data_IF_168491076269
#
_entry.id   IF_168491076269
#
_cell.length_a   1.000
_cell.length_b   1.000
_cell.length_c   1.000
_cell.angle_alpha   90.00
_cell.angle_beta   90.00
_cell.angle_gamma   90.00
#
_symmetry.space_group_name_H-M   'P 1'
#
loop_
_entity.id
_entity.type
_entity.pdbx_description
1 polymer ?
#
# COMPACT_ATOMS: atom_id res chain seq x y z
N UNK A 1 -18.53 22.36 -5.23
CA UNK A 1 -17.99 21.07 -5.41
C UNK A 1 -16.73 21.58 -5.36
N UNK A 2 -15.64 21.65 -4.26
CA UNK A 2 -14.80 22.13 -4.39
C UNK A 2 -13.79 21.43 -5.10
N UNK A 3 -12.87 21.47 -6.50
CA UNK A 3 -12.05 20.58 -7.31
C UNK A 3 -10.85 20.55 -6.21
N UNK A 4 -10.52 18.96 -5.78
CA UNK A 4 -8.75 18.80 -5.48
C UNK A 4 -8.27 18.97 -6.50
N UNK A 5 -7.42 20.09 -6.36
CA UNK A 5 -6.19 20.27 -7.17
C UNK A 5 -5.22 18.74 -6.67
N UNK A 6 -5.30 17.73 -8.18
CA UNK A 6 -4.48 16.87 -8.16
C UNK A 6 -2.87 17.46 -8.77
N UNK A 7 -1.73 17.40 -8.27
CA UNK A 7 -0.85 17.68 -8.09
C UNK A 7 0.24 16.82 -8.53
N UNK A 8 0.72 17.06 -10.06
CA UNK A 8 1.92 16.11 -9.84
C UNK A 8 3.38 16.15 -9.44
N UNK A 9 3.78 15.23 -9.04
CA UNK A 9 4.92 15.28 -8.23
C UNK A 9 5.68 16.08 -9.17
N UNK A 10 6.13 16.45 -10.20
CA UNK A 10 7.21 16.86 -11.03
C UNK A 10 6.40 18.27 -11.09
N UNK A 11 5.94 18.64 -11.19
CA UNK A 11 5.27 20.28 -10.89
C UNK A 11 5.06 20.75 -9.08
N UNK A 12 4.84 19.68 -8.41
CA UNK A 12 4.63 20.33 -6.74
C UNK A 12 5.79 21.26 -6.24
N UNK A 13 5.18 22.49 -5.85
CA UNK A 13 5.95 23.46 -5.06
C UNK A 13 5.40 23.55 -3.75
N UNK A 14 6.59 23.44 -3.22
CA UNK A 14 6.71 23.58 -1.42
C UNK A 14 5.73 24.69 -1.53
N UNK A 15 6.22 26.07 -1.72
CA UNK A 15 5.19 27.31 -1.48
C UNK A 15 4.07 26.99 -1.71
N UNK A 16 3.37 26.87 -2.18
CA UNK A 16 1.95 26.79 -2.65
C UNK A 16 1.24 25.98 -1.65
N UNK A 17 1.89 24.90 -0.65
CA UNK A 17 1.62 24.22 0.49
C UNK A 17 0.91 24.98 1.52
N UNK A 18 -0.07 25.32 2.32
CA UNK A 18 -0.70 25.89 3.16
C UNK A 18 -1.27 24.71 4.37
N UNK A 19 -1.11 24.75 5.62
CA UNK A 19 -1.57 24.15 6.84
C UNK A 19 -2.50 25.32 7.59
N UNK A 20 -3.92 25.45 7.15
CA UNK A 20 -4.99 25.78 7.67
C UNK A 20 -4.98 25.46 9.10
N UNK A 21 -5.91 26.31 9.77
CA UNK A 21 -6.15 26.30 11.32
C UNK A 21 -6.39 24.48 11.92
N UNK A 22 -5.88 24.02 13.17
CA UNK A 22 -6.20 22.89 13.96
C UNK A 22 -7.52 22.98 14.00
N UNK A 23 -8.30 21.76 13.33
CA UNK A 23 -9.75 21.43 13.63
C UNK A 23 -9.91 20.01 14.79
N UNK A 24 -10.40 20.25 15.68
CA UNK A 24 -10.62 18.77 16.65
C UNK A 24 -11.34 17.90 15.85
N UNK A 25 -11.41 16.62 16.04
CA UNK A 25 -12.13 15.70 15.16
C UNK A 25 -13.04 14.98 16.42
N UNK A 26 -14.12 14.19 15.95
CA UNK A 26 -14.83 13.41 17.05
C UNK A 26 -14.27 12.50 18.04
N UNK A 27 -13.37 12.01 18.22
CA UNK A 27 -12.51 11.37 18.82
C UNK A 27 -11.38 12.21 19.72
N UNK A 28 -11.52 13.70 19.74
CA UNK A 28 -11.10 14.36 20.38
C UNK A 28 -9.41 14.43 20.04
N UNK A 29 -8.56 14.07 18.79
CA UNK A 29 -7.63 14.59 18.42
C UNK A 29 -7.85 15.69 17.24
N UNK A 30 -6.17 16.37 17.35
CA UNK A 30 -6.25 17.56 16.64
C UNK A 30 -6.24 17.28 14.90
N UNK A 31 -6.48 17.32 14.19
CA UNK A 31 -6.42 17.05 12.61
C UNK A 31 -6.29 18.97 11.44
N UNK A 32 -4.81 18.71 10.75
CA UNK A 32 -5.13 19.93 9.81
C UNK A 32 -4.91 19.16 8.55
N UNK A 33 -5.76 20.01 8.16
CA UNK A 33 -6.07 19.66 6.45
C UNK A 33 -4.75 20.23 5.63
N UNK A 34 -4.66 19.49 4.78
CA UNK A 34 -3.72 20.22 3.39
C UNK A 34 -4.42 21.03 2.49
N UNK A 35 -3.92 22.28 2.70
CA UNK A 35 -4.16 23.05 1.17
C UNK A 35 -2.70 22.95 0.52
N UNK A 36 -3.22 23.06 -1.32
CA UNK A 36 -2.94 23.87 -2.43
C UNK A 36 -2.97 24.48 -2.75
N UNK A 37 -2.64 25.92 -3.42
CA UNK A 37 -2.87 26.85 -3.91
C UNK A 37 -4.86 27.23 -3.61
N UNK A 38 -4.72 27.12 -1.68
CA UNK A 38 -6.40 27.22 -1.31
C UNK A 38 -7.36 25.81 -1.54
N UNK A 39 -7.21 24.88 -2.30
CA UNK A 39 -7.47 23.53 -2.80
C UNK A 39 -7.23 22.15 -1.80
N UNK A 40 -7.65 21.30 -1.35
CA UNK A 40 -7.51 20.02 -1.00
C UNK A 40 -6.22 19.43 -1.44
N UNK A 41 -5.28 19.41 -0.99
CA UNK A 41 -4.05 18.54 -1.54
C UNK A 41 -4.44 17.48 -1.38
N UNK A 42 -3.71 16.78 -3.05
CA UNK A 42 -3.89 15.73 -3.65
C UNK A 42 -2.44 15.51 -4.19
N UNK A 43 -1.85 14.80 -4.14
CA UNK A 43 -0.46 14.18 -4.48
C UNK A 43 -0.94 12.78 -5.62
N UNK A 44 -0.39 13.21 -7.06
CA UNK A 44 -0.23 12.04 -7.85
C UNK A 44 1.08 11.36 -8.03
N UNK A 45 1.63 10.38 -7.55
CA UNK A 45 2.54 9.67 -7.49
C UNK A 45 3.17 8.54 -8.37
N UNK A 46 4.36 8.70 -8.62
CA UNK A 46 4.86 7.89 -9.69
C UNK A 46 4.49 6.41 -9.67
N UNK A 47 4.67 5.57 -10.50
CA UNK A 47 4.84 4.19 -10.55
C UNK A 47 5.72 3.27 -9.29
N UNK A 48 5.23 3.08 -8.24
CA UNK A 48 5.66 2.59 -7.01
C UNK A 48 5.17 1.13 -6.82
N UNK A 49 6.49 0.52 -6.19
CA UNK A 49 6.30 -1.16 -6.32
C UNK A 49 5.51 -1.31 -4.11
N UNK A 50 4.73 -2.17 -4.05
CA UNK A 50 4.70 -2.43 -2.96
C UNK A 50 5.06 -4.07 -2.46
N UNK A 51 6.22 -4.00 -1.85
CA UNK A 51 6.41 -5.45 -1.74
C UNK A 51 5.63 -6.08 -0.44
N UNK A 52 4.82 -5.32 0.00
CA UNK A 52 4.21 -5.98 1.21
C UNK A 52 2.71 -6.43 0.67
N UNK A 53 2.65 -5.75 -0.01
CA UNK A 53 1.10 -5.31 -0.64
C UNK A 53 -0.23 -5.32 0.28
N UNK A 54 -1.04 -5.56 0.30
CA UNK A 54 -2.12 -5.07 1.88
C UNK A 54 -1.73 -5.52 2.87
N UNK A 55 -1.68 -4.85 3.91
CA UNK A 55 -1.40 -4.92 5.30
C UNK A 55 -2.61 -4.77 6.32
N UNK A 56 -3.04 -5.48 6.83
CA UNK A 56 -4.17 -5.21 7.61
C UNK A 56 -3.40 -5.43 9.19
N UNK A 57 -4.07 -4.28 9.70
CA UNK A 57 -4.11 -4.55 11.67
C UNK A 57 -5.43 -3.92 11.58
N UNK A 58 -5.91 -5.13 12.67
CA UNK A 58 -6.96 -4.61 13.68
C UNK A 58 -6.85 -3.98 14.79
N UNK A 59 -7.43 -3.30 15.23
CA UNK A 59 -7.11 -2.01 16.77
C UNK A 59 -8.02 -3.08 17.63
N UNK A 60 -7.03 -3.60 18.80
CA UNK A 60 -8.10 -3.91 19.79
C UNK A 60 -9.00 -3.45 20.47
N UNK A 61 -8.37 -1.99 21.01
CA UNK A 61 -9.35 -1.08 21.37
C UNK A 61 -10.80 -0.89 20.79
N UNK A 62 -10.73 -0.87 19.40
CA UNK A 62 -12.27 0.40 18.71
C UNK A 62 -12.26 -1.23 17.32
N UNK A 63 -11.81 -2.56 17.69
CA UNK A 63 -12.17 -3.41 16.67
C UNK A 63 -12.27 -3.64 15.26
N UNK A 64 -11.48 -1.67 14.92
CA UNK A 64 -11.39 -1.32 13.57
C UNK A 64 -10.64 -1.57 12.44
N UNK A 65 -10.79 -2.76 11.63
CA UNK A 65 -9.49 -3.03 10.56
C UNK A 65 -8.94 -2.16 9.87
N UNK A 66 -8.04 -2.06 10.17
CA UNK A 66 -7.07 -1.05 9.38
C UNK A 66 -6.21 -1.14 8.13
N UNK A 67 -6.66 -0.94 6.91
CA UNK A 67 -5.45 -1.40 5.66
C UNK A 67 -4.58 -0.21 4.77
N UNK A 68 -3.40 -1.07 4.99
CA UNK A 68 -2.64 0.21 4.89
C UNK A 68 -1.59 -0.55 3.67
N UNK A 69 -0.88 0.49 2.61
CA UNK A 69 -0.11 -0.23 1.92
C UNK A 69 1.12 0.71 2.07
N UNK A 70 2.79 -0.04 2.32
CA UNK A 70 3.62 0.59 1.67
C UNK A 70 4.82 0.34 0.43
N UNK A 71 4.92 1.72 0.38
CA UNK A 71 5.21 1.78 -1.17
C UNK A 71 6.83 1.80 -0.93
N UNK A 72 7.59 0.98 -1.77
CA UNK A 72 9.38 1.29 -1.59
C UNK A 72 9.61 2.39 -2.57
N UNK A 73 10.42 3.26 -1.90
CA UNK A 73 10.69 4.37 -2.62
C UNK A 73 12.79 3.78 -2.87
N UNK A 74 12.63 2.55 -3.95
CA UNK A 74 13.93 2.04 -4.52
C UNK A 74 14.35 3.22 -5.07
N UNK A 75 15.83 3.21 -5.05
CA UNK A 75 16.83 3.92 -5.53
C UNK A 75 17.33 5.46 -4.98
N UNK A 76 16.40 5.76 -3.91
CA UNK A 76 16.73 7.11 -2.61
C UNK A 76 17.67 6.65 -1.50
N UNK A 77 17.83 7.34 -0.86
CA UNK A 77 18.95 7.29 0.32
C UNK A 77 18.03 6.50 1.12
N UNK A 78 18.79 5.25 1.49
CA UNK A 78 17.86 3.93 2.75
C UNK A 78 17.94 4.81 3.85
N UNK A 79 18.87 6.48 4.13
CA UNK A 79 18.89 6.75 5.78
C UNK A 79 17.62 7.95 5.92
N UNK A 80 17.19 8.14 4.67
CA UNK A 80 16.15 9.17 4.42
C UNK A 80 16.68 10.85 4.68
N UNK A 81 18.02 10.75 4.79
CA UNK A 81 18.78 12.07 5.18
C UNK A 81 19.70 12.73 4.18
N UNK A 82 20.12 12.21 2.91
CA UNK A 82 20.57 13.03 2.21
C UNK A 82 19.28 13.27 0.88
N UNK A 83 19.01 14.13 0.15
CA UNK A 83 18.69 14.68 -1.00
C UNK A 83 18.95 13.56 -1.94
N UNK A 84 18.35 12.81 -2.96
CA UNK A 84 18.47 12.17 -3.73
C UNK A 84 18.87 12.96 -4.91
N UNK A 85 20.30 12.63 -5.77
CA UNK A 85 20.38 13.16 -6.86
C UNK A 85 20.20 13.12 -8.52
N UNK A 86 19.29 11.90 -8.31
CA UNK A 86 18.55 11.30 -9.61
C UNK A 86 17.42 12.39 -10.14
N UNK A 87 17.23 12.25 -11.62
CA UNK A 87 16.64 13.49 -12.08
C UNK A 87 15.34 12.48 -12.56
N UNK A 88 15.51 11.16 -11.94
CA UNK A 88 13.77 10.69 -11.35
C UNK A 88 12.59 11.28 -10.98
N UNK A 89 11.51 10.52 -11.43
CA UNK A 89 10.47 11.14 -10.75
C UNK A 89 10.33 10.51 -9.27
N UNK A 90 10.73 9.72 -9.03
CA UNK A 90 10.80 8.99 -7.79
C UNK A 90 11.37 10.01 -6.72
N UNK A 91 12.97 10.24 -7.14
CA UNK A 91 13.97 11.32 -6.50
C UNK A 91 13.64 12.28 -6.05
N UNK A 92 12.53 13.31 -7.45
CA UNK A 92 11.50 14.75 -6.65
C UNK A 92 10.82 14.48 -6.16
N UNK A 93 9.96 12.74 -6.00
CA UNK A 93 8.93 12.72 -4.79
C UNK A 93 9.78 12.88 -3.51
N UNK A 94 10.68 11.91 -3.32
CA UNK A 94 11.60 11.81 -2.18
C UNK A 94 12.00 13.32 -1.51
N UNK A 95 12.67 14.05 -2.47
CA UNK A 95 13.04 15.77 -1.84
C UNK A 95 12.15 16.54 -1.53
N UNK A 96 10.66 16.32 -2.76
CA UNK A 96 9.27 17.14 -1.82
C UNK A 96 8.87 16.50 -0.63
N UNK A 97 9.20 15.15 -0.29
CA UNK A 97 8.64 15.01 0.77
C UNK A 97 9.57 15.50 2.18
N UNK A 98 10.60 15.17 1.68
CA UNK A 98 11.83 16.09 2.99
C UNK A 98 11.50 17.49 2.71
N UNK A 99 11.28 17.70 1.69
CA UNK A 99 10.83 19.42 2.02
C UNK A 99 9.68 20.00 2.42
N UNK A 100 9.06 19.44 2.55
CA UNK A 100 7.50 18.85 3.04
C UNK A 100 7.40 18.51 4.88
N UNK A 101 8.19 18.13 5.64
CA UNK A 101 8.71 17.37 6.29
C UNK A 101 9.21 18.61 7.07
N UNK A 102 10.05 19.11 6.50
CA UNK A 102 10.80 20.46 6.98
C UNK A 102 9.53 21.76 6.83
N UNK A 103 9.34 22.07 5.88
CA UNK A 103 8.32 22.85 6.28
C UNK A 103 6.93 22.99 7.25
N UNK A 104 6.61 21.50 7.36
CA UNK A 104 5.82 21.07 8.58
C UNK A 104 6.16 21.36 9.95
N UNK A 105 7.64 20.92 10.20
CA UNK A 105 8.15 20.94 11.08
C UNK A 105 8.32 22.51 11.52
N UNK A 106 8.69 23.21 10.34
CA UNK A 106 8.59 24.84 10.77
C UNK A 106 7.25 25.00 11.16
N UNK A 107 6.14 24.95 10.51
CA UNK A 107 4.71 25.14 11.08
C UNK A 107 4.69 24.98 12.16
N UNK A 108 4.62 23.70 12.61
CA UNK A 108 4.61 23.18 13.76
C UNK A 108 5.28 23.72 14.78
N UNK A 109 6.45 24.37 14.66
CA UNK A 109 6.41 24.93 15.60
C UNK A 109 6.41 26.56 15.81
N UNK A 110 5.83 26.58 15.14
CA UNK A 110 5.19 28.28 14.96
C UNK A 110 3.65 28.13 15.43
N UNK A 111 2.87 27.08 15.41
CA UNK A 111 1.90 26.70 16.00
C UNK A 111 1.99 26.17 16.88
N UNK A 112 3.32 26.03 17.71
CA UNK A 112 3.13 25.02 18.92
C UNK A 112 2.01 24.84 20.41
N UNK A 113 1.67 26.27 20.39
CA UNK A 113 0.77 26.58 21.18
C UNK A 113 -0.56 26.50 20.69
N UNK A 114 -1.07 26.24 19.78
CA UNK A 114 -2.17 25.95 19.65
C UNK A 114 -2.20 24.00 19.09
N UNK A 115 -0.92 23.92 18.63
CA UNK A 115 -1.53 22.39 18.38
C UNK A 115 -1.06 21.54 19.61
N UNK A 116 -0.23 21.76 20.49
CA UNK A 116 0.29 21.10 21.60
C UNK A 116 0.12 21.94 23.34
N UNK A 117 -0.83 22.64 23.06
CA UNK A 117 -1.43 23.71 24.06
C UNK A 117 0.07 24.25 25.37
N UNK A 118 1.33 23.66 24.67
CA UNK A 118 2.58 24.99 24.95
C UNK A 118 3.44 24.74 24.24
N UNK A 119 3.97 26.16 23.88
CA UNK A 119 5.35 26.01 23.44
C UNK A 119 6.40 25.15 23.32
N UNK A 120 6.70 24.62 22.42
CA UNK A 120 8.13 23.51 22.09
C UNK A 120 9.00 24.35 21.24
N UNK A 121 10.16 23.66 21.54
CA UNK A 121 11.36 23.94 20.84
C UNK A 121 11.08 23.03 19.62
N UNK A 122 11.96 23.59 18.31
CA UNK A 122 11.86 22.87 16.63
C UNK A 122 12.65 21.39 17.35
N UNK A 123 13.57 21.14 18.16
CA UNK A 123 14.37 20.06 18.33
C UNK A 123 12.93 18.69 18.91
N UNK A 124 12.45 19.12 20.06
CA UNK A 124 11.19 18.42 20.72
C UNK A 124 10.29 18.25 19.36
N UNK A 125 9.57 18.98 18.37
CA UNK A 125 9.14 18.88 17.70
C UNK A 125 9.60 17.80 16.93
N UNK A 126 10.64 18.18 15.99
CA UNK A 126 11.63 16.80 15.36
C UNK A 126 11.61 15.51 16.14
N UNK A 127 11.88 15.68 16.99
CA UNK A 127 12.09 14.38 17.93
C UNK A 127 10.44 13.59 18.10
N UNK A 128 9.23 14.40 18.04
CA UNK A 128 8.15 14.10 17.97
C UNK A 128 7.37 13.27 16.90
N UNK A 129 8.33 14.18 15.95
CA UNK A 129 7.83 13.60 14.75
C UNK A 129 8.72 12.08 13.85
N UNK A 130 10.00 11.91 14.63
CA UNK A 130 10.64 10.88 14.19
C UNK A 130 9.90 9.59 13.80
N UNK A 131 9.17 9.12 15.12
CA UNK A 131 8.47 8.21 15.02
C UNK A 131 7.52 7.95 14.28
N UNK A 132 6.81 9.39 12.98
CA UNK A 132 5.57 9.33 12.47
C UNK A 132 6.03 10.26 11.28
N UNK A 133 7.35 10.12 11.02
CA UNK A 133 7.51 10.26 9.65
C UNK A 133 6.85 10.12 8.52
N UNK A 134 7.39 10.65 7.44
CA UNK A 134 6.57 11.01 6.41
C UNK A 134 7.09 9.56 5.50
N UNK A 135 8.74 9.29 5.96
CA UNK A 135 9.43 8.06 5.90
C UNK A 135 9.71 7.79 6.93
N UNK A 136 9.50 6.02 6.35
CA UNK A 136 9.60 5.36 7.19
C UNK A 136 11.42 4.64 6.77
N UNK A 137 12.23 5.16 7.35
CA UNK A 137 13.51 3.96 7.54
C UNK A 137 13.37 3.12 7.91
N UNK A 138 14.04 1.86 6.86
CA UNK A 138 14.82 0.66 7.68
C UNK A 138 15.37 1.20 9.22
N UNK A 139 14.95 0.67 10.26
CA UNK A 139 15.71 0.78 11.45
C UNK A 139 15.48 -0.90 12.31
N UNK A 140 16.85 -1.11 12.85
CA UNK A 140 16.59 -1.84 13.60
C UNK A 140 17.06 -1.94 15.20
N UNK A 141 16.36 -2.35 15.98
CA UNK A 141 15.63 -2.11 17.35
C UNK A 141 17.32 -2.91 18.11
N UNK A 142 18.72 -2.33 18.15
CA UNK A 142 19.62 -2.04 19.23
C UNK A 142 19.31 -2.16 20.66
N UNK A 143 18.89 -2.66 21.74
CA UNK A 143 18.14 -2.03 22.84
C UNK A 143 17.08 -1.29 22.90
N UNK A 144 17.00 -0.17 23.49
CA UNK A 144 16.21 1.13 23.74
C UNK A 144 16.27 2.23 22.31
N UNK A 145 17.21 1.93 21.36
CA UNK A 145 17.61 2.88 20.31
C UNK A 145 16.96 2.10 18.75
N UNK A 146 16.48 2.80 18.45
CA UNK A 146 16.24 2.47 16.83
C UNK A 146 17.39 2.94 15.83
N UNK A 147 18.57 2.16 15.57
CA UNK A 147 19.41 2.39 15.03
C UNK A 147 19.44 2.03 13.31
N UNK A 148 18.96 2.92 12.42
CA UNK A 148 18.68 2.55 11.16
C UNK A 148 19.88 1.66 10.30
N UNK A 149 19.13 0.89 9.73
CA UNK A 149 19.98 -0.32 9.32
C UNK A 149 20.53 0.28 8.08
N UNK A 150 19.59 0.76 7.38
CA UNK A 150 19.72 1.39 5.58
C UNK A 150 19.75 -0.52 4.87
N UNK A 151 19.11 -1.18 5.89
CA UNK A 151 18.93 -2.64 4.85
C UNK A 151 17.99 -2.67 3.69
N UNK A 152 17.08 -1.68 3.88
CA UNK A 152 15.78 -1.29 3.22
C UNK A 152 15.56 0.09 2.72
N UNK A 153 15.34 0.02 1.37
CA UNK A 153 14.88 1.46 0.98
C UNK A 153 13.71 2.11 1.90
N UNK A 154 14.12 3.46 2.20
CA UNK A 154 12.82 4.01 2.57
C UNK A 154 11.52 4.16 2.18
N UNK A 155 10.44 3.78 3.40
CA UNK A 155 9.02 3.45 2.84
C UNK A 155 7.85 4.27 3.00
N UNK A 156 7.29 4.53 1.91
CA UNK A 156 5.84 5.29 2.12
C UNK A 156 4.76 4.99 2.40
N UNK A 157 4.31 5.00 3.77
CA UNK A 157 3.12 4.63 4.30
C UNK A 157 1.83 5.14 4.25
N UNK A 158 0.84 4.53 2.96
CA UNK A 158 -0.15 4.97 2.54
C UNK A 158 -1.54 3.90 3.64
N UNK A 159 -2.64 5.10 3.52
CA UNK A 159 -3.55 4.39 4.08
C UNK A 159 -4.79 3.95 3.03
N UNK A 160 -5.39 2.78 3.00
CA UNK A 160 -6.85 2.59 2.23
C UNK A 160 -7.60 3.23 2.98
N UNK A 161 -8.54 4.52 2.40
CA UNK A 161 -10.35 4.74 2.89
C UNK A 161 -11.07 3.11 2.79
N UNK A 162 -11.18 2.85 4.34
CA UNK A 162 -12.45 1.96 4.25
C UNK A 162 -13.14 2.13 5.56
N UNK A 163 -14.18 2.43 5.02
CA UNK A 163 -15.48 2.83 6.55
C UNK A 163 -16.96 1.98 5.90
N UNK A 164 -16.95 1.05 7.49
CA UNK A 164 -18.59 0.95 7.22
C UNK A 164 -18.24 -0.85 6.21
N UNK A 165 -17.20 -0.83 5.79
CA UNK A 165 -17.43 -2.04 5.00
C UNK A 165 -17.06 -1.84 3.56
N UNK A 166 -17.09 -0.32 3.52
CA UNK A 166 -17.16 0.26 1.81
C UNK A 166 -15.64 0.67 1.41
N UNK A 167 -15.20 0.10 0.09
CA UNK A 167 -13.78 0.96 0.59
C UNK A 167 -14.05 1.95 -0.45
N UNK A 168 -13.13 3.48 0.16
CA UNK A 168 -13.89 5.03 -0.54
C UNK A 168 -12.79 5.39 -1.77
N UNK A 169 -12.13 4.51 -2.54
CA UNK A 169 -11.21 4.70 -3.45
C UNK A 169 -11.66 4.00 -4.89
N UNK A 170 -11.38 4.44 -6.13
CA UNK A 170 -11.43 4.08 -7.60
C UNK A 170 -10.05 3.70 -8.07
N UNK A 171 -10.53 2.42 -8.19
CA UNK A 171 -9.28 1.68 -8.52
C UNK A 171 -9.31 1.21 -10.05
N UNK A 172 -8.37 1.06 -11.14
CA UNK A 172 -8.26 0.66 -12.28
C UNK A 172 -6.98 -0.24 -12.40
N UNK A 173 -7.47 -1.34 -13.43
CA UNK A 173 -6.33 -2.14 -13.77
C UNK A 173 -5.14 -1.87 -15.08
N UNK A 174 -4.50 -2.47 -15.28
CA UNK A 174 -3.33 -1.78 -15.99
C UNK A 174 -3.91 -1.50 -17.85
N UNK A 175 -5.07 -1.80 -17.86
CA UNK A 175 -6.28 -1.74 -19.31
C UNK A 175 -6.96 -0.61 -18.52
N UNK A 176 -7.09 0.17 -17.62
CA UNK A 176 -7.85 1.46 -17.18
C UNK A 176 -9.34 0.90 -17.30
N UNK A 177 -9.57 -0.42 -17.17
CA UNK A 177 -10.67 -0.63 -16.51
C UNK A 177 -11.62 -0.72 -15.47
N UNK A 178 -12.25 -0.47 -14.91
CA UNK A 178 -12.73 0.14 -13.33
C UNK A 178 -12.72 -1.16 -12.80
N UNK A 179 -12.43 -1.42 -11.51
CA UNK A 179 -12.33 -2.24 -10.76
C UNK A 179 -13.38 -2.58 -9.71
N UNK A 180 -14.43 -3.27 -9.32
CA UNK A 180 -15.07 -3.21 -8.08
C UNK A 180 -14.37 -3.60 -7.18
N UNK A 181 -14.19 -2.62 -5.98
CA UNK A 181 -13.83 -3.05 -4.52
C UNK A 181 -14.59 -3.75 -3.67
N UNK A 182 -14.48 -4.65 -3.02
CA UNK A 182 -15.00 -5.14 -1.96
C UNK A 182 -13.57 -5.19 -0.75
N UNK A 183 -14.40 -5.26 0.22
CA UNK A 183 -12.83 -5.23 1.46
C UNK A 183 -12.36 -6.96 1.26
N UNK A 184 -13.12 -8.14 0.94
CA UNK A 184 -12.42 -8.97 0.57
C UNK A 184 -11.65 -9.39 -0.79
N UNK A 185 -12.31 -8.24 -1.60
CA UNK A 185 -11.11 -8.27 -3.44
C UNK A 185 -9.77 -7.06 -2.78
N UNK A 186 -9.86 -5.96 -1.75
CA UNK A 186 -8.89 -5.65 -1.52
C UNK A 186 -7.39 -6.62 -1.72
N UNK A 187 -7.47 -7.74 -1.25
CA UNK A 187 -6.58 -8.82 -0.69
C UNK A 187 -6.12 -9.16 -2.56
N UNK A 188 -6.71 -9.47 -3.12
CA UNK A 188 -6.84 -10.20 -4.78
C UNK A 188 -5.90 -8.88 -5.78
N UNK A 189 -7.04 -7.71 -5.52
CA UNK A 189 -6.31 -6.26 -5.95
C UNK A 189 -4.90 -5.91 -5.91
N UNK A 190 -4.25 -5.62 -5.11
CA UNK A 190 -2.89 -5.48 -3.56
C UNK A 190 -2.70 -6.26 -3.50
N UNK A 191 -2.04 -7.64 -4.46
CA UNK A 191 -0.98 -8.91 -4.14
C UNK A 191 0.29 -8.08 -3.70
N UNK A 192 1.11 -9.02 -3.45
CA UNK A 192 2.22 -8.31 -3.26
C UNK A 192 2.97 -8.66 -3.99
N UNK A 193 4.27 -7.30 -3.76
CA UNK A 193 4.89 -7.12 -5.44
C UNK A 193 4.53 -6.46 -6.23
N UNK A 194 3.41 -6.24 -5.80
CA UNK A 194 2.14 -5.16 -7.19
C UNK A 194 3.07 -3.80 -7.18
N UNK A 195 2.93 -3.42 -8.30
CA UNK A 195 2.92 -1.77 -8.77
C UNK A 195 1.85 -1.37 -8.91
N UNK A 196 1.96 -0.05 -8.64
CA UNK A 196 1.00 1.34 -9.06
C UNK A 196 1.34 2.16 -8.99
N UNK A 197 0.14 2.69 -9.83
CA UNK A 197 0.26 4.62 -9.94
C UNK A 197 -0.81 4.68 -8.52
N UNK A 198 -0.51 5.92 -8.23
CA UNK A 198 -1.72 6.59 -6.72
C UNK A 198 -2.00 7.78 -7.00
N UNK A 199 -3.10 8.60 -6.93
CA UNK A 199 -3.51 9.59 -6.17
C UNK A 199 -3.97 9.84 -4.59
N UNK A 200 -2.70 10.27 -3.92
CA UNK A 200 -3.08 10.05 -2.59
C UNK A 200 -3.33 11.43 -1.72
N UNK A 201 -4.04 12.00 -0.84
CA UNK A 201 -4.20 13.41 0.12
C UNK A 201 -3.86 12.94 0.91
N UNK A 202 -3.07 14.07 1.77
CA UNK A 202 -2.60 14.29 2.52
C UNK A 202 -3.57 15.00 4.19
N UNK A 203 -3.19 14.54 5.27
CA UNK A 203 -3.76 15.00 6.36
C UNK A 203 -3.40 14.68 7.60
N UNK A 204 -2.48 16.19 8.44
CA UNK A 204 -2.16 15.89 9.56
C UNK A 204 -2.81 15.41 10.74
N UNK A 205 -2.74 14.64 11.44
CA UNK A 205 -3.11 14.80 12.59
C UNK A 205 -2.20 14.78 13.82
N UNK A 206 -2.53 15.39 14.71
CA UNK A 206 -1.88 15.27 16.45
C UNK A 206 -2.78 14.49 17.21
N UNK A 207 -1.63 13.79 17.96
CA UNK A 207 -2.21 13.11 19.09
C UNK A 207 -1.55 13.19 20.32
N UNK A 208 -2.03 13.99 21.46
CA UNK A 208 -1.16 13.83 22.84
C UNK A 208 -0.21 15.32 22.31
N UNK A 209 1.12 14.71 22.46
CA UNK A 209 2.37 15.24 22.38
C UNK A 209 3.18 15.11 20.80
N UNK A 210 2.60 14.18 20.06
CA UNK A 210 3.16 14.00 18.88
C UNK A 210 2.28 14.13 17.71
N UNK A 211 2.66 14.31 16.47
CA UNK A 211 1.85 14.32 15.15
C UNK A 211 2.71 13.38 13.94
N UNK A 212 1.83 13.44 12.77
CA UNK A 212 2.21 12.51 12.08
C UNK A 212 0.85 13.21 10.61
N UNK A 213 1.70 12.85 9.64
CA UNK A 213 0.79 12.76 8.36
C UNK A 213 0.32 11.50 8.06
N UNK A 214 -1.00 11.62 7.82
CA UNK A 214 -1.89 10.21 7.52
C UNK A 214 -1.43 10.76 5.70
N UNK A 215 -1.20 9.89 4.79
CA UNK A 215 -1.47 9.86 3.20
C UNK A 215 -2.65 8.43 3.05
N UNK A 216 -4.21 9.31 2.33
CA UNK A 216 -5.17 8.34 2.10
C UNK A 216 -4.87 8.30 0.50
N UNK A 217 -5.10 6.60 -0.23
CA UNK A 217 -5.33 6.94 -1.21
C UNK A 217 -6.76 6.89 -2.11
N UNK A 218 -6.96 7.69 -3.31
CA UNK A 218 -8.03 7.88 -3.65
C UNK A 218 -8.38 7.63 -5.22
N UNK A 219 -7.47 7.40 -5.64
CA UNK A 219 -7.61 6.93 -6.60
C UNK A 219 -6.20 6.01 -7.25
N UNK A 220 -5.88 4.69 -7.54
CA UNK A 220 -5.17 3.35 -7.77
C UNK A 220 -5.25 3.06 -9.36
N UNK A 221 -4.42 3.10 -9.93
CA UNK A 221 -4.14 2.27 -10.85
C UNK A 221 -3.09 0.94 -11.08
N UNK A 222 -3.06 -0.26 -11.03
CA UNK A 222 -2.81 -1.65 -10.44
C UNK A 222 -2.50 -2.17 -11.88
N UNK A 223 -0.85 -2.61 -11.06
CA UNK A 223 0.22 -3.34 -12.09
C UNK A 223 0.78 -4.72 -11.43
N UNK A 224 -0.79 -5.58 -11.26
CA UNK A 224 -0.35 -6.86 -10.53
C UNK A 224 0.95 -7.50 -11.41
N UNK A 225 1.56 -8.09 -10.63
CA UNK A 225 2.49 -9.15 -11.03
C UNK A 225 2.17 -10.35 -11.45
N UNK A 226 1.85 -10.24 -12.90
CA UNK A 226 1.63 -12.10 -13.10
C UNK A 226 2.79 -12.87 -13.28
N UNK A 227 3.08 -13.67 -12.69
CA UNK A 227 3.69 -14.86 -12.86
C UNK A 227 3.58 -15.39 -13.89
N UNK A 228 4.09 -15.13 -15.13
CA UNK A 228 4.17 -16.82 -16.24
C UNK A 228 3.48 -17.87 -15.72
N UNK A 229 2.45 -18.21 -16.09
CA UNK A 229 2.51 -19.72 -15.29
C UNK A 229 3.16 -21.07 -16.16
N UNK A 230 3.60 -22.21 -16.20
CA UNK A 230 4.21 -23.46 -16.65
C UNK A 230 3.54 -23.52 -17.91
N UNK A 231 2.33 -23.48 -17.57
CA UNK A 231 1.21 -23.67 -19.01
C UNK A 231 1.92 -22.72 -20.16
N UNK A 232 1.94 -21.16 -20.02
CA UNK A 232 2.39 -20.03 -20.89
C UNK A 232 3.97 -20.29 -21.28
N UNK A 233 4.26 -20.64 -20.51
CA UNK A 233 5.95 -20.94 -20.61
C UNK A 233 5.70 -21.88 -22.09
N UNK A 234 5.66 -22.95 -21.57
CA UNK A 234 5.20 -24.02 -22.27
C UNK A 234 4.66 -24.14 -23.36
N UNK A 235 3.35 -23.65 -23.61
CA UNK A 235 2.61 -23.05 -24.42
C UNK A 235 3.62 -22.37 -25.69
N UNK A 236 4.00 -21.29 -24.84
CA UNK A 236 5.22 -20.25 -25.87
C UNK A 236 6.31 -21.37 -26.45
N UNK A 237 6.71 -22.58 -25.50
CA UNK A 237 7.79 -23.58 -26.62
C UNK A 237 7.26 -24.34 -27.69
N UNK A 238 5.83 -24.94 -26.96
CA UNK A 238 5.21 -25.22 -27.89
C UNK A 238 4.81 -24.61 -29.58
N UNK A 239 4.63 -23.75 -29.57
CA UNK A 239 4.82 -22.46 -30.39
C UNK A 239 5.73 -22.53 -31.30
N UNK A 240 6.51 -21.70 -30.84
CA UNK A 240 7.94 -21.80 -30.95
C UNK A 240 8.40 -23.38 -32.36
N UNK A 241 8.57 -24.24 -31.79
CA UNK A 241 8.51 -25.91 -31.80
C UNK A 241 7.79 -26.53 -32.90
N UNK A 242 6.05 -25.65 -32.94
CA UNK A 242 5.49 -26.27 -34.07
C UNK A 242 5.82 -24.78 -35.00
N UNK A 243 6.68 -24.14 -35.31
CA UNK A 243 6.97 -23.34 -36.09
C UNK A 243 8.13 -23.59 -37.27
N UNK A 244 8.80 -24.96 -36.92
CA UNK A 244 9.83 -25.50 -37.90
C UNK A 244 9.55 -26.75 -38.52
N UNK A 245 8.04 -26.28 -38.67
CA UNK A 245 7.98 -27.74 -40.09
C UNK A 245 7.63 -27.39 -41.10
N UNK A 246 8.52 -26.60 -41.75
CA UNK A 246 7.85 -26.56 -43.37
C UNK A 246 7.10 -27.24 -43.90
N UNK A 247 6.01 -27.45 -45.13
CA UNK A 247 4.81 -28.46 -45.59
C UNK A 247 5.83 -29.09 -46.70
N UNK A 248 5.84 -30.24 -46.67
CA UNK A 248 6.85 -30.89 -48.10
C UNK A 248 4.77 -31.82 -48.24
N UNK A 249 4.36 -31.32 -49.70
CA UNK A 249 3.57 -31.94 -50.45
C UNK A 249 3.58 -33.30 -50.68
N UNK A 250 3.27 -34.12 -50.32
CA UNK A 250 2.82 -35.69 -51.46
C UNK A 250 1.36 -36.51 -50.62
N UNK A 251 0.75 -36.10 -51.91
CA UNK A 251 -0.92 -37.14 -52.12
C UNK A 251 -0.74 -38.62 -52.33
N UNK A 252 -1.59 -39.40 -51.39
CA UNK A 252 -2.36 -40.54 -51.93
C UNK A 252 -3.30 -40.87 -51.30
N UNK A 253 -4.38 -41.17 -51.67
CA UNK A 253 -5.87 -41.48 -50.94
C UNK A 253 -5.98 -43.26 -50.96
N UNK A 254 -6.92 -43.67 -50.53
CA UNK A 254 -7.65 -44.64 -50.82
C UNK A 254 -7.78 -46.10 -49.27
N UNK A 255 -9.19 -45.94 -49.01
CA UNK A 255 -9.26 -47.72 -48.27
C UNK A 255 -9.90 -47.73 -47.26
N UNK A 256 -11.49 -47.93 -47.64
CA UNK A 256 -12.27 -47.78 -46.51
C UNK A 256 -12.37 -48.71 -45.47
N UNK A 257 -13.71 -48.90 -44.93
CA UNK A 257 -14.40 -49.47 -43.68
C UNK A 257 -14.28 -49.38 -42.41
N UNK A 258 -15.10 -48.62 -41.71
CA UNK A 258 -16.74 -49.10 -41.15
C UNK A 258 -16.82 -50.17 -39.99
N UNK A 259 -17.04 -49.25 -38.59
CA UNK A 259 -18.15 -49.85 -37.79
C UNK A 259 -18.37 -49.25 -36.61
N UNK A 260 -19.74 -48.72 -36.25
CA UNK A 260 -20.46 -48.56 -35.78
C UNK A 260 -19.74 -48.20 -34.22
N UNK A 261 -21.53 -47.71 -33.00
CA UNK A 261 -21.23 -47.36 -32.24
C UNK A 261 -22.24 -48.21 -30.92
N UNK A 262 -22.37 -47.44 -29.71
CA UNK A 262 -22.94 -47.65 -28.81
C UNK A 262 -22.63 -46.54 -27.28
N UNK A 263 -23.47 -45.69 -27.32
CA UNK A 263 -24.41 -45.80 -25.70
C UNK A 263 -23.67 -46.17 -24.36
N UNK A 264 -24.04 -45.53 -23.39
CA UNK A 264 -25.18 -44.48 -22.61
C UNK A 264 -24.24 -44.05 -21.12
N UNK A 265 -24.82 -43.19 -21.12
CA UNK A 265 -25.66 -42.58 -19.65
C UNK A 265 -24.29 -42.52 -18.62
N UNK A 266 -24.30 -41.42 -18.30
CA UNK A 266 -24.03 -40.56 -16.80
C UNK A 266 -25.53 -40.95 -15.38
N UNK A 267 -25.24 -40.63 -14.45
CA UNK A 267 -24.35 -39.92 -13.32
C UNK A 267 -23.81 -40.58 -12.15
N UNK A 268 -23.58 -40.26 -10.86
CA UNK A 268 -24.07 -39.84 -9.66
C UNK A 268 -23.02 -39.70 -8.74
N UNK A 269 -23.50 -38.85 -8.07
CA UNK A 269 -23.28 -37.89 -6.38
C UNK A 269 -22.43 -38.25 -5.40
N UNK A 270 -21.14 -37.21 -5.27
CA UNK A 270 -20.97 -36.93 -3.82
C UNK A 270 -21.58 -37.48 -2.83
N UNK A 271 -20.15 -38.04 -2.31
CA UNK A 271 -20.27 -38.12 -0.38
C UNK A 271 -19.19 -37.66 -0.04
N UNK A 272 -19.84 -36.89 1.24
CA UNK A 272 -19.09 -35.95 2.24
C UNK A 272 -18.58 -36.75 2.96
N UNK A 273 -16.89 -36.39 3.65
CA UNK A 273 -16.17 -36.82 4.19
C UNK A 273 -15.91 -35.88 5.86
N UNK A 274 -16.94 -36.18 7.00
CA UNK A 274 -16.34 -35.11 7.84
C UNK A 274 -14.94 -35.89 8.88
N UNK A 275 -14.13 -34.34 8.61
CA UNK A 275 -12.85 -34.93 9.78
C UNK A 275 -12.92 -33.97 11.06
N UNK A 276 -13.30 -34.49 12.08
CA UNK A 276 -13.76 -33.95 13.42
C UNK A 276 -12.37 -33.37 13.86
N UNK A 277 -11.99 -32.41 14.22
CA UNK A 277 -11.11 -31.36 14.80
C UNK A 277 -11.01 -31.87 16.55
N UNK A 278 -9.78 -31.71 17.10
CA UNK A 278 -9.41 -31.22 18.44
C UNK A 278 -8.85 -30.30 19.05
N UNK A 279 -9.71 -29.54 19.59
CA UNK A 279 -8.50 -28.95 20.98
C UNK A 279 -9.09 -29.33 22.51
N UNK A 280 -9.26 -29.23 23.25
CA UNK A 280 -7.73 -28.17 24.23
C UNK A 280 -7.49 -28.53 25.88
N UNK A 281 -6.74 -28.88 25.94
CA UNK A 281 -5.70 -28.98 27.59
C UNK A 281 -5.94 -27.69 28.32
N UNK A 282 -6.64 -27.82 29.45
CA UNK A 282 -6.93 -26.63 30.16
C UNK A 282 -5.15 -26.24 31.30
N UNK A 283 -5.13 -25.05 31.66
CA UNK A 283 -4.39 -24.79 32.35
C UNK A 283 -4.86 -24.73 34.03
N UNK A 284 -4.23 -25.48 34.68
CA UNK A 284 -4.81 -25.44 36.37
C UNK A 284 -3.29 -24.72 37.23
N UNK A 285 -3.49 -23.73 37.88
CA UNK A 285 -2.72 -23.08 39.24
C UNK A 285 -1.72 -23.86 39.76
N UNK A 286 -0.57 -22.94 39.80
CA UNK A 286 0.50 -23.71 41.32
C UNK A 286 -0.16 -22.75 42.25
N UNK A 287 -0.18 -23.46 43.62
CA UNK A 287 -0.28 -22.72 44.37
C UNK A 287 0.92 -22.24 45.46
N UNK A 288 1.03 -21.02 45.76
CA UNK A 288 1.80 -20.52 47.25
C UNK A 288 1.98 -21.29 48.14
N UNK A 289 3.38 -21.30 48.48
CA UNK A 289 3.95 -22.40 48.94
C UNK A 289 4.51 -21.39 50.43
N UNK A 290 4.05 -22.13 51.87
CA UNK A 290 4.26 -21.25 52.79
C UNK A 290 5.52 -22.38 53.62
N UNK A 291 6.28 -22.16 53.96
CA UNK A 291 7.43 -22.53 55.07
C UNK A 291 8.75 -21.70 54.67
#
# INVERSE_FOLDING_TARGET
MSTNAIVNVTNASIDLVSFPEAKRNKQGGLGVRMLYGGQNFSLRLPRMGFPGGLLQREDEKSGNVSYSLIGSLKGCDPYAKARSTGDDEMSKLYNFLLDMQDKLIQTATENSSKWFGKKRGEESIRDSFNDRSILSVSSDKNGDEYVPNGKYPPSFRLKLPVYEGKVSMDVVDAATKPVFLTVDSLRSVFPKNVAANLVVSGSIYIIGQSFGVTWRVTHAQVFPQTRPTASTIFEAVAAEASSEQEPNDSDSATGALESTPAEAETPVAEVHVPEVAPPAAQKKRRAVGSA
#
